data_IF_588441293802
#
_entry.id   IF_588441293802
#
_cell.length_a   1.000
_cell.length_b   1.000
_cell.length_c   1.000
_cell.angle_alpha   90.00
_cell.angle_beta   90.00
_cell.angle_gamma   90.00
#
_symmetry.space_group_name_H-M   'P 1'
#
loop_
_entity.id
_entity.type
_entity.pdbx_description
1 polymer ?
#
# COMPACT_ATOMS: atom_id res chain seq x y z
N UNK A 1 -29.37 48.33 33.23
CA UNK A 1 -30.28 47.34 32.19
C UNK A 1 -29.41 46.73 31.70
N UNK A 2 -28.12 45.48 31.61
CA UNK A 2 -27.23 45.03 31.34
C UNK A 2 -27.66 44.02 30.46
N UNK A 3 -26.94 44.09 29.04
CA UNK A 3 -26.78 43.36 27.92
C UNK A 3 -26.08 42.54 28.13
N UNK A 4 -26.64 41.09 28.31
CA UNK A 4 -26.46 39.82 28.24
C UNK A 4 -26.29 39.70 26.51
N UNK A 5 -25.09 39.13 26.24
CA UNK A 5 -24.53 39.37 25.16
C UNK A 5 -24.73 37.45 24.72
N UNK A 6 -25.61 36.81 24.36
CA UNK A 6 -25.70 34.89 24.33
C UNK A 6 -24.52 35.13 23.54
N UNK A 7 -23.53 34.59 23.84
CA UNK A 7 -22.02 33.97 22.59
C UNK A 7 -22.78 32.68 22.21
N UNK A 8 -23.40 32.68 21.07
CA UNK A 8 -23.53 31.04 20.31
C UNK A 8 -22.15 30.43 19.97
N UNK A 9 -21.14 29.66 20.58
CA UNK A 9 -20.57 28.34 20.08
C UNK A 9 -21.52 27.71 18.92
N UNK A 10 -20.54 28.74 17.56
CA UNK A 10 -21.07 27.43 16.24
C UNK A 10 -19.88 26.48 16.45
N UNK A 11 -19.78 25.58 17.36
CA UNK A 11 -19.18 23.95 17.02
C UNK A 11 -19.29 24.14 15.40
N UNK A 12 -17.77 24.52 15.30
CA UNK A 12 -17.60 23.67 13.51
C UNK A 12 -17.08 21.94 13.29
N UNK A 13 -18.40 21.62 13.23
CA UNK A 13 -18.14 20.16 13.25
C UNK A 13 -17.19 20.17 11.75
N UNK A 14 -15.82 19.49 12.10
CA UNK A 14 -14.92 19.27 10.78
C UNK A 14 -15.52 17.59 10.02
N UNK A 15 -16.00 18.04 9.23
CA UNK A 15 -16.80 16.77 8.45
C UNK A 15 -15.33 16.29 7.72
N UNK A 16 -14.39 15.24 9.06
CA UNK A 16 -13.59 14.31 7.79
C UNK A 16 -14.24 13.93 6.72
N UNK A 17 -14.02 14.44 5.86
CA UNK A 17 -14.42 13.83 4.16
C UNK A 17 -13.38 12.68 4.09
N UNK A 18 -14.22 11.22 4.20
CA UNK A 18 -13.09 10.31 4.24
C UNK A 18 -12.57 9.72 2.67
N UNK A 19 -11.44 10.01 2.01
CA UNK A 19 -11.24 9.92 1.00
C UNK A 19 -10.78 8.71 0.49
N UNK A 20 -11.53 8.00 -0.32
CA UNK A 20 -11.69 6.73 -1.18
C UNK A 20 -10.25 6.98 -2.45
N UNK A 21 -9.15 5.98 -1.72
CA UNK A 21 -8.39 6.47 -3.46
C UNK A 21 -8.26 5.06 -3.37
N UNK A 22 -9.01 4.83 -4.88
CA UNK A 22 -8.32 3.52 -5.56
C UNK A 22 -7.19 3.28 -5.92
N UNK A 23 -6.60 4.36 -6.44
CA UNK A 23 -4.66 5.00 -6.89
C UNK A 23 -4.11 5.37 -5.80
N UNK A 24 -3.46 4.87 -5.23
CA UNK A 24 -2.64 4.94 -4.14
C UNK A 24 -1.04 5.19 -5.61
N UNK A 25 -0.59 6.71 -6.04
CA UNK A 25 0.57 7.46 -6.17
C UNK A 25 1.59 7.05 -5.24
N UNK A 26 1.70 6.83 -4.24
CA UNK A 26 2.84 6.57 -3.35
C UNK A 26 1.97 5.31 -1.67
N UNK A 27 3.05 4.57 -1.30
CA UNK A 27 2.65 3.95 -0.03
C UNK A 27 2.26 4.49 0.82
N UNK A 28 1.53 4.12 1.71
CA UNK A 28 1.27 4.30 3.16
C UNK A 28 1.47 3.14 3.96
N UNK A 29 2.30 3.45 5.20
CA UNK A 29 2.70 1.83 5.86
C UNK A 29 4.16 2.41 6.42
N UNK A 30 4.17 1.28 7.13
CA UNK A 30 5.81 1.41 6.90
C UNK A 30 6.43 0.96 5.72
N UNK A 31 5.71 0.21 4.58
CA UNK A 31 6.81 0.24 2.53
C UNK A 31 6.46 1.65 2.73
N UNK A 32 6.67 2.86 3.48
CA UNK A 32 6.02 4.37 2.40
C UNK A 32 7.71 5.12 2.02
N UNK A 33 8.83 4.16 2.12
CA UNK A 33 9.98 4.48 1.37
C UNK A 33 10.14 3.79 0.96
N UNK A 34 9.23 3.03 -0.12
CA UNK A 34 9.47 2.46 -1.66
C UNK A 34 8.80 3.48 -2.45
N UNK A 35 9.64 3.70 -3.41
CA UNK A 35 9.96 4.63 -4.48
C UNK A 35 10.36 3.75 -5.76
N UNK A 36 10.40 2.56 -6.10
CA UNK A 36 11.36 1.64 -7.00
C UNK A 36 11.82 2.03 -7.92
N UNK A 37 11.53 2.15 -9.25
CA UNK A 37 12.28 2.23 -10.36
C UNK A 37 11.62 3.97 -10.86
N UNK A 38 10.54 4.58 -10.17
CA UNK A 38 10.35 5.96 -10.77
C UNK A 38 9.42 5.87 -11.38
N UNK A 39 8.92 6.96 -12.32
CA UNK A 39 8.23 6.70 -13.02
C UNK A 39 8.19 6.12 -14.47
N UNK A 40 7.72 5.61 -14.98
CA UNK A 40 8.00 4.81 -16.58
C UNK A 40 8.38 5.63 -17.71
N UNK A 41 9.35 5.25 -18.19
CA UNK A 41 9.95 5.96 -19.47
C UNK A 41 10.26 5.24 -20.71
N UNK A 42 10.76 5.31 -22.06
CA UNK A 42 11.31 4.89 -22.95
C UNK A 42 12.64 4.53 -22.79
N UNK A 43 13.27 4.89 -21.13
CA UNK A 43 14.87 4.64 -21.07
C UNK A 43 14.91 3.91 -20.45
N UNK A 44 14.28 3.76 -19.65
CA UNK A 44 13.73 3.06 -18.27
C UNK A 44 12.93 1.58 -18.33
N UNK A 45 11.90 1.39 -19.44
CA UNK A 45 10.94 0.60 -18.80
C UNK A 45 11.46 -0.50 -20.18
N UNK A 46 11.08 -1.65 -19.71
CA UNK A 46 10.90 -2.83 -21.09
C UNK A 46 9.23 -3.34 -21.10
N UNK A 47 9.15 -3.82 -21.63
CA UNK A 47 7.41 -4.86 -21.87
C UNK A 47 8.41 -6.09 -21.47
N UNK A 48 7.64 -7.34 -21.22
CA UNK A 48 7.53 -8.80 -21.09
C UNK A 48 6.71 -9.17 -21.45
N UNK A 49 6.48 -10.33 -22.36
CA UNK A 49 5.22 -11.57 -22.80
C UNK A 49 5.53 -12.90 -22.58
N UNK A 50 6.94 -13.16 -22.64
CA UNK A 50 7.61 -14.60 -22.20
C UNK A 50 8.25 -14.41 -21.06
N UNK A 51 8.49 -15.81 -20.12
CA UNK A 51 9.15 -15.86 -19.19
C UNK A 51 10.79 -15.44 -19.14
N UNK A 52 11.42 -15.98 -21.13
CA UNK A 52 12.56 -15.45 -20.99
C UNK A 52 12.80 -14.16 -21.25
N UNK A 53 11.36 -13.56 -21.45
CA UNK A 53 11.84 -12.08 -21.24
C UNK A 53 11.85 -11.67 -19.92
N UNK A 54 10.87 -12.04 -19.02
CA UNK A 54 10.50 -11.59 -17.45
C UNK A 54 12.13 -11.82 -16.53
N UNK A 55 12.60 -13.24 -17.09
CA UNK A 55 13.34 -14.09 -16.12
C UNK A 55 14.25 -12.48 -16.58
N UNK A 56 15.00 -12.66 -17.96
CA UNK A 56 16.05 -11.44 -18.22
C UNK A 56 16.22 -9.75 -17.47
N UNK A 57 14.45 -9.17 -17.65
CA UNK A 57 14.23 -7.91 -17.12
C UNK A 57 14.61 -8.20 -15.26
N UNK A 58 14.09 -9.19 -14.71
CA UNK A 58 14.49 -9.67 -13.61
C UNK A 58 15.52 -9.42 -12.75
N UNK A 59 16.09 -9.93 -13.43
CA UNK A 59 17.47 -9.94 -13.21
C UNK A 59 18.56 -9.40 -13.86
N UNK A 60 18.55 -8.41 -14.77
CA UNK A 60 19.19 -7.35 -15.20
C UNK A 60 19.31 -5.89 -14.55
N UNK A 61 20.56 -5.68 -14.26
CA UNK A 61 20.75 -4.65 -13.62
C UNK A 61 21.07 -3.00 -14.41
N UNK A 62 20.82 -3.32 -15.48
CA UNK A 62 20.86 -1.95 -16.89
C UNK A 62 19.61 -1.72 -16.81
N UNK A 63 19.60 0.01 -16.59
CA UNK A 63 18.17 1.07 -16.78
C UNK A 63 17.08 0.44 -17.17
N UNK A 64 17.18 0.53 -18.63
CA UNK A 64 16.29 -0.24 -19.61
C UNK A 64 14.88 -1.05 -19.05
N UNK A 65 16.10 -2.15 -18.27
CA UNK A 65 14.73 -2.61 -17.47
C UNK A 65 13.98 -2.75 -15.67
N UNK A 66 14.75 -1.42 -15.04
CA UNK A 66 13.97 -1.19 -14.11
C UNK A 66 12.80 -0.85 -14.13
N UNK A 67 12.32 -0.31 -14.46
CA UNK A 67 10.46 -1.05 -14.67
C UNK A 67 10.54 -2.34 -15.51
N UNK A 68 9.32 -2.90 -15.58
CA UNK A 68 9.46 -4.12 -16.18
C UNK A 68 7.62 -4.28 -16.74
N UNK A 69 7.14 -4.11 -17.70
CA UNK A 69 5.70 -4.02 -18.13
C UNK A 69 5.27 -5.41 -18.32
N UNK A 70 4.51 -6.55 -17.31
CA UNK A 70 4.07 -7.56 -17.57
C UNK A 70 3.37 -7.63 -18.81
N UNK A 71 2.68 -8.02 -20.09
CA UNK A 71 2.05 -8.06 -20.77
C UNK A 71 1.29 -9.80 -21.08
N UNK A 72 0.05 -10.08 -21.03
CA UNK A 72 -0.77 -11.34 -21.26
C UNK A 72 -0.25 -12.02 -19.88
N UNK A 73 -0.48 -13.24 -20.30
CA UNK A 73 -0.22 -14.26 -19.33
C UNK A 73 1.39 -15.13 -20.00
N UNK A 74 1.68 -15.23 -18.46
CA UNK A 74 3.46 -15.71 -18.66
C UNK A 74 3.32 -17.00 -17.84
N UNK A 75 3.33 -18.38 -18.57
CA UNK A 75 3.90 -19.14 -17.65
C UNK A 75 5.11 -19.18 -17.33
N UNK A 76 5.27 -19.31 -16.54
CA UNK A 76 6.43 -19.29 -15.16
C UNK A 76 7.18 -20.06 -14.35
N UNK A 77 8.22 -20.44 -14.49
CA UNK A 77 8.80 -21.44 -13.27
C UNK A 77 9.66 -20.31 -12.39
N UNK A 78 9.59 -20.99 -10.74
CA UNK A 78 9.72 -20.39 -9.65
C UNK A 78 11.07 -19.85 -9.82
N UNK A 79 11.16 -18.03 -9.92
CA UNK A 79 12.28 -17.10 -9.72
C UNK A 79 12.33 -16.87 -8.30
N UNK A 80 13.85 -17.05 -8.31
CA UNK A 80 14.28 -16.29 -7.39
C UNK A 80 15.70 -14.90 -7.58
N UNK A 81 14.97 -13.75 -6.92
CA UNK A 81 16.35 -12.78 -7.58
C UNK A 81 16.41 -11.51 -6.50
N UNK A 82 17.10 -10.89 -6.81
CA UNK A 82 17.73 -10.04 -6.21
C UNK A 82 17.43 -8.60 -7.16
N UNK A 83 16.49 -8.04 -5.99
CA UNK A 83 15.70 -6.60 -6.76
C UNK A 83 16.15 -5.46 -5.93
N UNK A 84 16.82 -4.08 -6.88
CA UNK A 84 16.94 -3.17 -6.19
C UNK A 84 16.93 -2.06 -7.65
N UNK A 85 16.07 -1.04 -6.81
CA UNK A 85 15.54 0.05 -7.42
C UNK A 85 14.80 -0.87 -8.35
N UNK A 86 13.52 -1.63 -8.40
CA UNK A 86 12.85 -1.91 -9.24
C UNK A 86 11.23 -1.62 -9.24
N UNK A 87 10.17 -1.39 -10.32
CA UNK A 87 8.71 -1.91 -10.17
C UNK A 87 8.66 -2.82 -11.25
N UNK A 88 7.66 -3.29 -10.83
CA UNK A 88 6.90 -4.54 -11.83
C UNK A 88 5.45 -4.55 -11.70
N UNK A 89 5.26 -4.04 -13.38
CA UNK A 89 3.64 -3.45 -13.37
C UNK A 89 2.63 -4.72 -14.31
N UNK A 90 1.85 -5.15 -14.46
CA UNK A 90 0.83 -5.58 -14.36
C UNK A 90 0.04 -4.53 -15.99
N UNK A 91 0.24 -5.18 -17.13
CA UNK A 91 -0.89 -4.55 -18.18
C UNK A 91 -2.27 -4.82 -17.68
N UNK A 92 -3.50 -4.42 -17.77
CA UNK A 92 -4.55 -5.27 -17.60
C UNK A 92 -4.94 -7.04 -17.81
N UNK A 93 -5.06 -7.24 -17.04
CA UNK A 93 -4.79 -8.88 -17.23
C UNK A 93 -3.88 -9.44 -16.91
N UNK A 94 -3.14 -8.72 -16.65
CA UNK A 94 -1.28 -9.00 -16.88
C UNK A 94 -1.62 -10.06 -16.14
N UNK A 95 -0.65 -11.71 -16.22
CA UNK A 95 -0.83 -13.19 -14.72
C UNK A 95 0.60 -13.18 -15.61
N UNK A 96 0.90 -13.86 -13.82
CA UNK A 96 2.05 -14.84 -13.59
C UNK A 96 1.40 -16.03 -13.78
N UNK A 97 1.86 -17.38 -13.79
CA UNK A 97 1.18 -18.68 -13.81
C UNK A 97 1.91 -19.37 -13.59
N UNK A 98 2.29 -19.96 -13.05
CA UNK A 98 2.67 -21.27 -12.29
C UNK A 98 1.68 -22.62 -11.89
N UNK A 99 1.33 -23.44 -12.81
CA UNK A 99 -0.09 -24.60 -12.08
C UNK A 99 1.00 -26.12 -12.19
N UNK A 100 2.22 -26.14 -11.97
CA UNK A 100 2.71 -27.23 -12.07
C UNK A 100 2.46 -28.19 -10.53
N UNK A 101 1.95 -29.27 -10.73
CA UNK A 101 1.41 -30.31 -9.00
C UNK A 101 1.52 -31.03 -9.68
N UNK A 102 1.83 -32.62 -8.88
CA UNK A 102 2.07 -33.99 -9.66
C UNK A 102 1.51 -34.74 -8.40
N UNK A 103 0.67 -35.57 -8.44
CA UNK A 103 -0.26 -36.34 -7.55
C UNK A 103 -0.54 -37.51 -8.24
N UNK A 104 0.20 -38.62 -8.57
CA UNK A 104 0.30 -39.60 -9.26
C UNK A 104 -0.28 -41.06 -8.71
N UNK A 105 -0.66 -40.96 -6.90
CA UNK A 105 -1.22 -41.71 -6.14
C UNK A 105 -2.29 -41.35 -4.95
N UNK A 106 -3.61 -42.03 -4.40
CA UNK A 106 -4.09 -41.47 -3.24
C UNK A 106 -3.59 -42.54 -1.96
N UNK A 107 -3.42 -41.86 -1.63
CA UNK A 107 -2.39 -40.77 -0.52
C UNK A 107 -1.44 -40.48 -1.74
N UNK A 108 -0.90 -39.23 -1.73
CA UNK A 108 -0.14 -38.84 -2.65
C UNK A 108 1.27 -39.57 -2.08
N UNK A 109 2.47 -39.73 -2.40
CA UNK A 109 3.53 -40.72 -2.69
C UNK A 109 4.00 -39.63 -1.99
N UNK A 110 5.56 -39.46 -1.64
CA UNK A 110 6.62 -38.93 -1.39
C UNK A 110 7.41 -38.82 -2.06
N UNK A 111 7.31 -38.88 -3.53
CA UNK A 111 7.62 -38.39 -4.68
C UNK A 111 7.00 -37.19 -5.09
N UNK A 112 5.44 -37.62 -5.13
CA UNK A 112 4.27 -36.61 -5.67
C UNK A 112 4.65 -34.97 -4.54
N UNK A 113 4.80 -35.60 -3.39
CA UNK A 113 5.03 -34.13 -2.56
C UNK A 113 6.53 -33.23 -3.14
N UNK A 114 7.63 -34.31 -3.10
CA UNK A 114 8.70 -33.43 -2.91
C UNK A 114 8.95 -32.72 -4.59
N UNK A 115 8.27 -33.55 -5.59
CA UNK A 115 8.24 -32.76 -7.11
C UNK A 115 6.91 -31.84 -6.87
N UNK A 116 5.69 -31.51 -6.31
CA UNK A 116 5.14 -30.66 -6.53
C UNK A 116 5.86 -29.53 -4.99
N UNK A 117 6.43 -29.42 -4.93
CA UNK A 117 7.09 -28.62 -3.83
C UNK A 117 8.15 -27.94 -4.56
N UNK A 118 8.72 -28.86 -5.49
CA UNK A 118 10.26 -28.10 -6.16
C UNK A 118 9.46 -27.26 -7.49
N UNK A 119 8.64 -27.94 -7.86
CA UNK A 119 8.04 -26.77 -8.96
C UNK A 119 7.22 -25.69 -8.93
N UNK A 120 6.42 -26.16 -7.60
CA UNK A 120 5.79 -25.03 -7.02
C UNK A 120 6.49 -23.43 -6.67
N UNK A 121 5.44 -22.20 -6.97
CA UNK A 121 5.96 -21.10 -6.32
C UNK A 121 6.09 -20.00 -7.58
N UNK A 122 6.41 -18.98 -7.85
CA UNK A 122 6.51 -17.73 -9.07
C UNK A 122 7.59 -17.02 -8.40
N UNK A 123 7.87 -16.18 -7.75
CA UNK A 123 8.85 -15.08 -7.12
C UNK A 123 9.19 -14.50 -6.31
N UNK A 124 10.39 -15.12 -5.78
CA UNK A 124 11.23 -15.20 -4.40
C UNK A 124 12.00 -13.86 -4.78
N UNK A 125 11.70 -13.05 -3.65
CA UNK A 125 12.43 -11.54 -3.46
C UNK A 125 13.85 -11.88 -2.56
N UNK A 126 14.83 -11.91 -2.74
CA UNK A 126 15.73 -12.41 -1.85
C UNK A 126 16.24 -11.06 -0.96
N UNK A 127 16.98 -11.65 0.28
CA UNK A 127 17.68 -11.03 1.29
C UNK A 127 18.40 -10.26 0.36
N UNK A 128 18.47 -8.83 0.59
CA UNK A 128 19.52 -7.36 0.38
C UNK A 128 18.98 -7.09 -1.47
N UNK A 129 17.94 -7.01 -1.23
CA UNK A 129 16.32 -6.31 -2.06
C UNK A 129 15.83 -5.21 -1.56
N UNK A 130 16.08 -4.27 -1.85
CA UNK A 130 15.51 -3.47 -1.62
C UNK A 130 14.96 -2.14 -2.87
N UNK A 131 14.01 -1.41 -1.90
CA UNK A 131 13.02 -0.69 -2.74
C UNK A 131 12.42 -0.65 -4.15
N UNK A 132 11.59 -1.95 -3.84
CA UNK A 132 10.85 -2.84 -4.86
C UNK A 132 9.08 -2.24 -4.66
N UNK A 133 8.51 -2.07 -6.00
CA UNK A 133 7.46 -1.68 -6.30
C UNK A 133 6.87 -3.51 -6.83
N UNK A 134 5.86 -3.54 -6.87
CA UNK A 134 5.16 -4.55 -7.58
C UNK A 134 3.16 -4.00 -7.96
N UNK A 135 3.10 -3.99 -9.21
CA UNK A 135 1.80 -3.37 -8.77
C UNK A 135 1.03 -4.32 -10.06
N UNK A 136 -0.64 -4.20 -9.96
CA UNK A 136 -1.47 -4.85 -10.94
C UNK A 136 -1.36 -6.33 -11.96
N UNK A 137 -0.78 -6.90 -10.74
CA UNK A 137 -0.61 -8.56 -11.24
C UNK A 137 -1.25 -9.57 -10.47
N UNK A 138 -2.04 -10.68 -11.83
CA UNK A 138 -2.17 -11.66 -11.24
C UNK A 138 -1.16 -12.43 -10.98
N UNK A 139 -0.92 -13.25 -9.73
CA UNK A 139 0.06 -14.24 -9.27
C UNK A 139 -1.38 -15.77 -9.60
N UNK A 140 -1.03 -16.79 -10.05
CA UNK A 140 -1.68 -18.13 -10.51
C UNK A 140 -1.11 -19.43 -10.29
N UNK A 141 -1.34 -19.69 -9.20
CA UNK A 141 -0.44 -21.37 -8.74
C UNK A 141 -1.57 -22.68 -8.89
N UNK A 142 -0.87 -23.35 -8.39
CA UNK A 142 -1.69 -24.71 -8.73
C UNK A 142 -2.90 -25.19 -8.09
N UNK A 143 -2.82 -24.62 -6.51
CA UNK A 143 -4.26 -24.97 -5.69
C UNK A 143 -3.45 -25.79 -4.75
N UNK A 144 -4.10 -25.58 -3.96
CA UNK A 144 -3.18 -25.52 -2.03
C UNK A 144 -2.83 -27.35 -2.11
N UNK A 145 -1.68 -27.34 -1.53
CA UNK A 145 -1.09 -28.95 -1.30
C UNK A 145 0.00 -28.71 -0.27
N UNK A 146 -0.43 -28.98 1.05
CA UNK A 146 0.95 -29.06 2.29
C UNK A 146 2.15 -30.18 2.10
N UNK A 147 2.54 -29.99 0.92
CA UNK A 147 3.85 -30.47 0.85
C UNK A 147 5.20 -29.86 0.95
N UNK A 148 4.99 -28.68 2.26
CA UNK A 148 6.05 -27.47 2.33
C UNK A 148 6.96 -27.03 1.10
N UNK A 149 5.52 -26.86 -0.31
CA UNK A 149 5.71 -25.98 -1.53
C UNK A 149 6.48 -24.38 -1.14
N UNK A 150 6.56 -24.04 -2.61
CA UNK A 150 6.89 -22.35 -2.47
C UNK A 150 5.58 -21.54 -2.62
N UNK A 151 6.05 -20.64 -1.84
CA UNK A 151 4.53 -19.40 -2.21
C UNK A 151 4.63 -19.05 -3.50
N UNK A 152 3.24 -18.33 -4.15
CA UNK A 152 3.19 -17.21 -5.43
C UNK A 152 4.45 -16.22 -5.27
N UNK A 153 4.23 -15.62 -4.00
CA UNK A 153 5.16 -14.75 -3.50
C UNK A 153 5.74 -14.39 -2.41
N UNK A 154 6.85 -14.89 -2.63
CA UNK A 154 8.10 -15.03 -1.04
C UNK A 154 8.88 -13.12 -1.10
N UNK A 155 9.00 -13.06 -0.08
CA UNK A 155 9.46 -11.64 0.20
C UNK A 155 10.66 -11.92 1.30
N UNK A 156 12.30 -11.56 1.32
CA UNK A 156 13.09 -11.40 2.64
C UNK A 156 13.83 -9.53 2.10
N UNK A 157 13.12 -8.88 1.25
CA UNK A 157 13.83 -7.27 0.82
C UNK A 157 13.34 -6.61 1.74
N UNK A 158 13.81 -4.99 1.71
CA UNK A 158 13.37 -4.26 2.77
C UNK A 158 12.74 -2.89 1.89
N UNK A 159 11.92 -2.01 2.41
CA UNK A 159 10.97 -1.07 1.41
C UNK A 159 10.59 -1.67 0.15
N UNK A 160 9.23 -2.69 0.59
CA UNK A 160 8.59 -3.22 -0.85
C UNK A 160 7.60 -2.80 -0.74
N UNK A 161 6.96 -2.37 -1.75
CA UNK A 161 5.57 -2.52 -1.67
C UNK A 161 4.46 -3.12 -2.61
N UNK A 162 3.78 -3.64 -2.49
CA UNK A 162 2.46 -4.56 -3.30
C UNK A 162 1.33 -4.23 -2.99
N UNK A 163 1.27 -3.89 -4.56
CA UNK A 163 -0.38 -2.99 -4.75
C UNK A 163 -1.08 -3.39 -5.72
N UNK A 164 -2.45 -3.37 -5.54
CA UNK A 164 -3.34 -3.73 -6.75
C UNK A 164 -2.99 -5.55 -6.82
N UNK A 165 -2.36 -6.29 -6.46
CA UNK A 165 -1.95 -7.76 -6.85
C UNK A 165 -3.47 -8.56 -6.37
N UNK A 166 -3.33 -9.54 -7.44
CA UNK A 166 -4.48 -10.55 -6.98
C UNK A 166 -3.16 -11.76 -6.82
N UNK A 167 -3.83 -12.77 -5.60
CA UNK A 167 -3.01 -14.25 -5.37
C UNK A 167 -4.25 -15.01 -5.57
N UNK A 168 -3.88 -15.73 -6.60
CA UNK A 168 -4.76 -16.82 -6.55
C UNK A 168 -4.17 -18.22 -6.40
N UNK A 169 -4.94 -19.02 -5.74
CA UNK A 169 -4.70 -20.64 -5.35
C UNK A 169 -3.14 -20.90 -5.02
N UNK A 170 -2.48 -20.28 -4.34
CA UNK A 170 -1.12 -20.54 -3.78
C UNK A 170 -0.38 -22.17 -3.64
N UNK A 171 -0.07 -22.93 -3.72
CA UNK A 171 0.59 -24.31 -3.32
C UNK A 171 0.72 -24.44 -1.69
N UNK A 172 1.57 -23.43 -0.92
CA UNK A 172 1.98 -23.37 0.44
C UNK A 172 1.13 -22.06 0.78
N UNK A 173 1.67 -20.68 0.67
CA UNK A 173 1.16 -19.92 0.89
C UNK A 173 0.80 -18.90 -0.45
N UNK A 174 0.05 -17.65 -0.37
CA UNK A 174 0.03 -16.55 -1.52
C UNK A 174 1.26 -15.71 -1.43
N UNK A 175 1.10 -15.45 -0.51
CA UNK A 175 2.19 -14.28 -0.56
C UNK A 175 2.73 -14.52 0.95
N UNK A 176 4.36 -14.72 1.24
CA UNK A 176 5.32 -14.79 2.52
C UNK A 176 5.66 -13.57 2.81
N UNK A 177 6.25 -12.83 3.76
CA UNK A 177 7.12 -11.66 4.31
C UNK A 177 8.21 -12.66 5.11
N UNK A 178 9.28 -12.38 5.45
CA UNK A 178 10.30 -13.48 6.30
C UNK A 178 11.64 -13.31 5.90
N UNK A 179 12.42 -13.79 6.80
CA UNK A 179 13.86 -13.90 6.87
C UNK A 179 14.34 -12.18 7.13
N UNK A 180 15.00 -11.52 6.36
CA UNK A 180 15.92 -10.36 6.37
C UNK A 180 14.42 -9.07 5.93
N UNK A 181 13.58 -9.64 5.90
CA UNK A 181 12.32 -8.49 5.46
C UNK A 181 12.00 -7.67 6.44
N UNK A 182 12.10 -6.14 5.60
CA UNK A 182 11.39 -5.19 6.98
C UNK A 182 10.73 -4.00 5.99
N UNK A 183 9.73 -2.99 6.38
CA UNK A 183 9.06 -1.97 5.73
C UNK A 183 8.51 -2.50 4.52
N UNK A 184 7.31 -3.22 4.71
CA UNK A 184 6.40 -3.36 3.91
C UNK A 184 5.06 -2.96 3.63
N UNK A 185 4.40 -2.33 2.77
CA UNK A 185 2.85 -2.11 2.53
C UNK A 185 2.42 -3.13 1.50
N UNK A 186 1.71 -3.82 1.95
CA UNK A 186 0.62 -4.91 1.24
C UNK A 186 -0.75 -3.99 0.58
N UNK A 187 -0.64 -3.42 -0.20
CA UNK A 187 -2.27 -2.50 -0.49
C UNK A 187 -2.84 -3.11 -1.48
N UNK A 188 -4.56 -2.73 -1.58
CA UNK A 188 -5.57 -3.36 -2.44
C UNK A 188 -5.15 -4.42 -3.26
N UNK A 189 -4.20 -5.71 -2.10
CA UNK A 189 -4.50 -6.94 -3.18
C UNK A 189 -5.47 -7.46 -2.68
N UNK A 190 -5.74 -8.67 -3.18
CA UNK A 190 -6.56 -9.75 -3.23
C UNK A 190 -6.43 -11.00 -2.76
N UNK A 191 -6.56 -11.82 -2.37
CA UNK A 191 -6.36 -13.02 -1.82
C UNK A 191 -7.28 -13.85 -2.22
N UNK A 192 -7.28 -15.42 -2.69
CA UNK A 192 -8.31 -16.31 -2.80
C UNK A 192 -7.34 -17.49 -3.49
N UNK A 193 -8.41 -18.71 -3.00
CA UNK A 193 -8.26 -20.13 -3.37
C UNK A 193 -9.46 -20.13 -4.31
N UNK A 194 -9.56 -20.64 -5.48
CA UNK A 194 -10.69 -20.63 -6.78
C UNK A 194 -10.65 -22.20 -6.71
N UNK A 195 -9.38 -23.13 -6.33
CA UNK A 195 -9.11 -24.56 -6.60
C UNK A 195 -9.34 -25.16 -5.52
N UNK A 196 -9.92 -26.27 -5.16
CA UNK A 196 -10.40 -27.71 -4.45
C UNK A 196 -9.24 -27.87 -3.73
N UNK A 197 -8.47 -27.84 -2.59
CA UNK A 197 -7.01 -28.21 -1.77
C UNK A 197 -6.97 -29.96 -2.32
N UNK A 198 -5.52 -30.13 -2.28
CA UNK A 198 -5.48 -31.88 -1.89
C UNK A 198 -5.06 -32.20 -0.99
N UNK A 199 -5.24 -33.10 -0.38
CA UNK A 199 -4.96 -33.77 1.20
C UNK A 199 -4.30 -35.06 0.89
N UNK A 200 -3.44 -34.83 2.47
CA UNK A 200 -2.91 -36.05 2.34
C UNK A 200 -1.12 -35.77 2.28
N UNK A 201 -0.70 -34.18 1.90
CA UNK A 201 0.52 -33.82 1.58
C UNK A 201 1.73 -33.99 3.25
N UNK A 202 2.55 -34.01 2.82
CA UNK A 202 3.80 -34.09 3.76
C UNK A 202 3.70 -33.12 5.26
N UNK A 203 3.08 -32.48 5.08
CA UNK A 203 2.98 -31.13 5.99
C UNK A 203 1.43 -31.13 6.88
N UNK A 204 0.66 -32.15 6.64
CA UNK A 204 -0.22 -32.98 7.02
C UNK A 204 -1.14 -32.44 7.41
N UNK A 205 -1.70 -30.76 6.66
CA UNK A 205 -3.05 -30.33 6.54
C UNK A 205 -3.63 -31.14 5.25
N UNK A 206 -4.87 -31.39 5.30
CA UNK A 206 -5.64 -31.81 4.33
C UNK A 206 -6.12 -30.77 3.28
N UNK A 207 -6.07 -29.43 4.25
CA UNK A 207 -6.40 -27.65 3.67
C UNK A 207 -5.79 -26.88 3.89
N UNK A 208 -4.63 -26.94 2.71
CA UNK A 208 -3.50 -25.96 3.33
C UNK A 208 -4.03 -24.80 2.59
N UNK A 209 -5.05 -24.17 2.35
CA UNK A 209 -5.70 -22.34 2.11
C UNK A 209 -5.30 -21.51 2.73
N UNK A 210 -3.80 -21.58 3.04
CA UNK A 210 -3.25 -20.68 3.97
C UNK A 210 -2.46 -19.19 3.59
N UNK A 211 -3.12 -18.58 3.69
CA UNK A 211 -3.33 -17.43 2.77
C UNK A 211 -1.44 -16.71 2.79
N UNK A 212 -1.31 -16.52 4.18
CA UNK A 212 -0.18 -15.62 3.82
C UNK A 212 0.42 -15.36 5.30
N UNK A 213 1.70 -15.54 5.59
CA UNK A 213 2.90 -15.80 6.80
C UNK A 213 4.11 -14.36 6.81
N UNK A 214 3.87 -13.76 7.85
CA UNK A 214 4.87 -13.18 8.16
C UNK A 214 5.50 -13.51 9.43
N UNK A 215 7.01 -13.89 9.39
CA UNK A 215 7.99 -14.70 10.36
C UNK A 215 7.38 -15.72 10.35
N UNK A 216 8.72 -16.63 9.54
CA UNK A 216 8.36 -18.35 9.19
C UNK A 216 8.81 -19.05 10.61
N UNK A 217 9.44 -18.48 11.47
CA UNK A 217 9.53 -19.45 12.85
C UNK A 217 9.84 -18.69 14.26
N UNK A 218 9.79 -19.07 14.82
CA UNK A 218 10.40 -18.29 16.52
C UNK A 218 11.29 -17.41 16.54
N UNK A 219 12.52 -17.52 15.51
CA UNK A 219 13.58 -17.19 15.92
C UNK A 219 13.87 -16.04 14.54
N UNK A 220 12.74 -16.57 13.71
CA UNK A 220 12.93 -15.65 12.17
C UNK A 220 12.83 -14.22 12.17
N UNK A 221 12.99 -12.97 12.21
CA UNK A 221 13.08 -11.70 11.99
C UNK A 221 14.18 -11.13 11.99
N UNK A 222 13.70 -9.83 11.38
CA UNK A 222 15.18 -9.05 10.57
C UNK A 222 16.17 -8.36 11.67
N UNK A 223 16.97 -7.73 11.38
CA UNK A 223 18.17 -7.13 12.54
C UNK A 223 17.58 -6.36 13.60
N UNK A 224 16.55 -5.46 13.52
CA UNK A 224 15.88 -4.68 14.31
C UNK A 224 14.84 -5.74 15.21
N UNK A 225 14.47 -6.55 15.17
CA UNK A 225 14.25 -8.02 15.66
C UNK A 225 12.35 -7.95 15.50
N UNK A 226 12.11 -7.18 14.74
CA UNK A 226 10.32 -7.11 14.12
C UNK A 226 10.34 -6.79 13.08
N UNK A 227 9.55 -7.59 12.25
CA UNK A 227 9.15 -7.36 10.97
C UNK A 227 7.85 -6.09 10.70
N UNK A 228 8.12 -4.97 10.16
CA UNK A 228 7.27 -3.90 9.99
C UNK A 228 6.63 -4.13 8.74
N UNK A 229 5.26 -4.51 9.12
CA UNK A 229 4.28 -4.80 7.82
C UNK A 229 3.09 -3.92 8.01
N UNK A 230 2.42 -2.95 7.08
CA UNK A 230 1.36 -3.06 6.92
C UNK A 230 0.47 -3.56 5.72
N UNK A 231 -1.01 -4.38 6.27
CA UNK A 231 -1.96 -4.65 5.45
C UNK A 231 -2.81 -3.42 5.26
N UNK A 232 -3.52 -2.96 4.09
CA UNK A 232 -3.88 -1.92 4.03
C UNK A 232 -4.87 -2.14 2.34
N UNK A 233 -6.46 -1.87 3.13
CA UNK A 233 -7.33 -2.37 1.62
C UNK A 233 -7.41 -3.70 1.04
N UNK A 234 -6.74 -4.60 1.87
CA UNK A 234 -6.70 -5.57 1.56
C UNK A 234 -8.18 -6.74 1.40
N UNK A 235 -8.22 -7.38 -0.19
CA UNK A 235 -9.27 -8.82 0.31
C UNK A 235 -9.17 -9.83 0.83
N UNK A 236 -9.21 -10.38 1.92
CA UNK A 236 -8.72 -11.91 2.02
C UNK A 236 -10.62 -12.47 1.41
N UNK A 237 -10.60 -12.81 0.08
CA UNK A 237 -11.76 -13.36 -0.61
C UNK A 237 -11.79 -15.03 -0.11
N UNK A 238 -13.21 -15.41 -1.11
CA UNK A 238 -13.66 -17.02 -1.21
C UNK A 238 -12.25 -17.99 -1.61
N UNK A 239 -12.57 -19.20 -0.70
CA UNK A 239 -11.29 -20.17 -0.29
C UNK A 239 -10.31 -19.65 0.47
N UNK A 240 -10.37 -18.63 0.78
CA UNK A 240 -9.07 -18.11 1.92
C UNK A 240 -9.79 -18.82 3.43
N UNK A 241 -8.68 -19.95 4.17
CA UNK A 241 -9.07 -20.60 4.63
C UNK A 241 -8.14 -19.71 6.54
N UNK A 242 -7.07 -20.03 6.47
CA UNK A 242 -6.07 -19.64 7.37
C UNK A 242 -5.14 -18.33 7.14
N UNK A 243 -4.65 -18.12 8.27
CA UNK A 243 -3.16 -17.43 7.78
C UNK A 243 -3.55 -15.84 6.95
N UNK A 244 -4.64 -14.93 7.63
CA UNK A 244 -4.81 -13.88 7.01
C UNK A 244 -4.60 -12.28 7.61
N UNK A 245 -3.37 -12.76 7.85
CA UNK A 245 -2.29 -12.54 7.82
C UNK A 245 -2.17 -13.85 8.81
N UNK A 246 -1.25 -14.69 9.17
CA UNK A 246 -0.06 -15.36 10.54
C UNK A 246 0.90 -14.62 10.43
N UNK A 247 1.41 -14.24 11.90
CA UNK A 247 2.83 -13.71 11.99
C UNK A 247 2.92 -13.79 13.19
N UNK A 248 4.38 -14.04 13.54
CA UNK A 248 5.60 -14.09 14.54
C UNK A 248 6.43 -12.62 14.43
N UNK A 249 7.03 -11.97 15.39
CA UNK A 249 7.80 -11.18 15.73
C UNK A 249 8.06 -10.12 14.98
N UNK A 250 6.47 -9.41 14.84
CA UNK A 250 6.00 -8.72 13.46
C UNK A 250 5.52 -7.28 14.23
N UNK A 251 5.43 -5.80 14.05
CA UNK A 251 4.78 -5.17 13.96
C UNK A 251 3.76 -5.38 13.05
N UNK A 252 2.49 -5.25 13.26
CA UNK A 252 1.46 -5.06 12.18
C UNK A 252 0.62 -4.14 12.06
N UNK A 253 0.17 -3.34 11.52
CA UNK A 253 -1.06 -2.46 11.03
C UNK A 253 -1.89 -3.09 10.10
N UNK A 254 -2.86 -3.65 10.48
CA UNK A 254 -4.09 -3.73 9.21
C UNK A 254 -5.00 -3.05 9.44
N UNK A 255 -5.48 -2.30 8.23
CA UNK A 255 -6.33 -1.16 8.14
C UNK A 255 -7.16 -1.20 6.91
N UNK A 256 -8.50 -1.09 7.12
CA UNK A 256 -9.17 -1.45 5.97
C UNK A 256 -9.33 -2.88 5.68
N UNK A 257 -9.29 -3.54 5.67
CA UNK A 257 -9.19 -4.84 5.19
C UNK A 257 -10.09 -5.45 5.20
N UNK A 258 -10.74 -6.37 4.39
CA UNK A 258 -12.33 -6.85 3.73
C UNK A 258 -11.89 -8.33 3.85
N UNK A 259 -12.88 -9.36 4.70
CA UNK A 259 -12.42 -10.39 4.91
C UNK A 259 -13.99 -11.07 4.26
N UNK A 260 -14.28 -12.03 3.43
CA UNK A 260 -15.51 -12.76 3.08
C UNK A 260 -15.01 -14.09 2.28
N UNK A 261 -15.12 -14.78 3.05
CA UNK A 261 -15.06 -16.46 2.52
C UNK A 261 -15.86 -17.72 2.90
N UNK A 262 -16.63 -18.27 2.07
CA UNK A 262 -17.93 -19.19 2.62
C UNK A 262 -16.96 -20.51 3.12
N UNK A 263 -16.01 -20.42 3.13
CA UNK A 263 -15.07 -21.73 4.13
C UNK A 263 -15.47 -21.90 5.45
N UNK A 264 -15.89 -22.99 6.03
CA UNK A 264 -16.52 -23.11 7.19
C UNK A 264 -14.95 -23.69 8.21
N UNK A 265 -14.87 -22.73 9.15
CA UNK A 265 -14.07 -22.59 9.81
C UNK A 265 -13.05 -22.03 9.33
N UNK A 266 -12.95 -21.29 8.82
CA UNK A 266 -12.02 -19.75 8.61
C UNK A 266 -11.62 -18.95 9.44
N UNK A 267 -10.31 -18.89 9.61
CA UNK A 267 -9.00 -18.25 11.01
C UNK A 267 -8.71 -16.96 10.08
N UNK A 268 -8.97 -15.74 10.54
CA UNK A 268 -8.34 -14.63 9.92
C UNK A 268 -7.04 -14.40 10.30
N UNK A 269 -6.98 -13.78 11.36
CA UNK A 269 -5.45 -12.79 12.20
C UNK A 269 -5.17 -14.08 12.69
N UNK A 270 -3.78 -14.63 13.08
CA UNK A 270 -3.14 -15.58 13.51
C UNK A 270 -1.85 -14.86 14.18
N UNK A 271 -1.78 -14.72 15.66
CA UNK A 271 -0.81 -14.31 15.79
C UNK A 271 0.25 -15.03 16.84
N UNK A 272 1.07 -15.52 16.43
CA UNK A 272 2.46 -15.55 17.44
C UNK A 272 3.57 -14.79 18.00
N UNK A 273 3.81 -14.82 19.36
CA UNK A 273 4.72 -13.89 20.24
C UNK A 273 5.94 -13.95 19.09
N UNK A 274 6.90 -15.62 18.76
CA UNK A 274 8.05 -15.49 18.30
C UNK A 274 9.17 -15.23 19.90
N UNK A 275 10.43 -15.01 19.76
CA UNK A 275 11.41 -14.36 20.36
C UNK A 275 11.06 -13.03 20.50
N UNK A 276 10.81 -12.25 19.31
CA UNK A 276 10.70 -10.64 19.71
C UNK A 276 9.46 -9.91 20.09
N UNK A 277 8.37 -10.65 20.05
CA UNK A 277 7.09 -10.18 20.23
C UNK A 277 6.68 -9.83 19.03
N UNK A 278 5.01 -9.67 19.05
CA UNK A 278 4.12 -9.63 17.98
C UNK A 278 3.38 -8.41 18.35
N UNK A 279 2.94 -7.50 17.92
CA UNK A 279 2.05 -6.45 17.98
C UNK A 279 1.29 -6.13 17.05
N UNK A 280 0.10 -6.13 16.39
CA UNK A 280 -0.87 -5.92 15.69
C UNK A 280 -1.86 -4.68 15.92
N UNK A 281 -2.46 -3.77 15.43
CA UNK A 281 -3.24 -2.50 15.45
C UNK A 281 -4.00 -3.16 13.80
N UNK A 282 -5.02 -3.42 14.57
CA UNK A 282 -6.46 -3.60 13.46
C UNK A 282 -7.26 -2.41 13.34
N UNK A 283 -7.50 -1.38 11.83
CA UNK A 283 -8.58 -0.42 12.01
C UNK A 283 -9.19 -0.37 11.07
N UNK A 284 -10.38 -0.22 11.26
CA UNK A 284 -11.51 -0.18 10.81
C UNK A 284 -11.93 -1.25 9.50
N UNK A 285 -11.28 -2.75 9.91
CA UNK A 285 -11.62 -3.73 9.26
C UNK A 285 -13.26 -4.42 9.01
N UNK A 286 -13.30 -4.80 8.34
CA UNK A 286 -14.93 -5.82 8.27
C UNK A 286 -14.76 -7.27 7.96
N UNK A 287 -14.83 -8.29 8.33
CA UNK A 287 -14.97 -9.39 8.98
C UNK A 287 -16.60 -9.86 8.97
N UNK A 288 -16.65 -9.92 7.65
CA UNK A 288 -18.40 -10.22 6.80
C UNK A 288 -18.63 -11.62 7.30
N UNK A 289 -17.69 -12.42 7.15
CA UNK A 289 -17.68 -14.04 6.68
C UNK A 289 -16.90 -14.44 7.22
N UNK A 290 -16.16 -14.52 8.45
CA UNK A 290 -15.01 -15.08 9.25
C UNK A 290 -15.38 -16.08 10.75
N UNK A 291 -14.93 -16.68 10.82
CA UNK A 291 -15.52 -17.80 11.51
C UNK A 291 -14.71 -17.41 13.07
N UNK A 292 -13.75 -17.13 12.87
CA UNK A 292 -12.47 -17.30 13.73
C UNK A 292 -11.59 -15.72 13.44
N UNK A 293 -11.92 -14.44 14.01
CA UNK A 293 -11.21 -13.18 13.29
C UNK A 293 -10.04 -13.17 14.21
N UNK A 294 -9.99 -13.82 15.35
CA UNK A 294 -8.01 -14.15 16.00
C UNK A 294 -8.34 -15.35 16.83
N UNK A 295 -7.26 -16.00 16.45
CA UNK A 295 -6.49 -16.94 16.54
C UNK A 295 -5.02 -17.22 17.46
N UNK A 296 -4.83 -16.70 18.39
CA UNK A 296 -3.55 -16.55 19.40
C UNK A 296 -2.30 -17.98 19.36
N UNK A 297 -1.56 -17.80 18.72
CA UNK A 297 -0.61 -18.33 18.70
C UNK A 297 0.60 -18.21 20.17
N UNK A 298 0.10 -19.21 20.78
CA UNK A 298 1.58 -19.79 21.83
C UNK A 298 2.73 -20.38 21.74
N UNK A 299 3.64 -19.22 21.07
CA UNK A 299 4.85 -19.83 20.81
C UNK A 299 5.92 -18.77 21.13
N UNK A 300 7.37 -19.51 21.56
CA UNK A 300 8.43 -18.23 21.74
C UNK A 300 8.76 -17.49 22.51
N UNK A 301 9.56 -16.86 23.00
CA UNK A 301 9.58 -15.85 24.37
C UNK A 301 9.07 -14.61 24.56
N UNK A 302 8.40 -14.19 23.44
CA UNK A 302 7.94 -12.52 23.26
C UNK A 302 6.76 -12.84 23.93
N UNK A 303 5.74 -11.71 23.47
CA UNK A 303 4.27 -11.41 24.13
C UNK A 303 3.49 -11.30 22.91
N UNK A 304 2.72 -11.31 22.97
CA UNK A 304 1.72 -11.03 21.45
C UNK A 304 0.55 -9.90 22.16
N UNK A 305 0.35 -9.02 21.78
CA UNK A 305 -0.45 -7.57 22.00
C UNK A 305 -1.59 -7.29 20.44
N UNK A 306 -2.62 -7.35 20.65
CA UNK A 306 -3.38 -6.92 19.56
C UNK A 306 -4.53 -5.91 19.79
N UNK A 307 -5.06 -4.76 18.97
CA UNK A 307 -6.11 -4.02 18.91
C UNK A 307 -6.80 -3.97 18.14
N UNK A 308 -7.92 -3.78 18.58
CA UNK A 308 -8.95 -3.86 17.33
C UNK A 308 -9.74 -2.70 17.56
N UNK A 309 -9.36 -1.55 16.42
CA UNK A 309 -10.30 -0.35 16.16
C UNK A 309 -11.22 -0.22 15.19
N UNK A 310 -12.49 0.25 15.33
CA UNK A 310 -13.58 0.97 14.15
C UNK A 310 -13.95 -0.33 13.47
N UNK A 311 -13.51 -2.05 13.87
CA UNK A 311 -13.84 -3.04 13.18
C UNK A 311 -15.16 -3.51 13.31
N UNK A 312 -15.66 -4.09 12.14
CA UNK A 312 -16.87 -4.94 11.92
C UNK A 312 -16.83 -6.16 11.40
N UNK A 313 -18.10 -6.79 12.16
CA UNK A 313 -17.85 -8.46 11.75
C UNK A 313 -19.75 -8.84 11.56
N UNK A 314 -19.66 -10.01 10.80
CA UNK A 314 -20.98 -10.68 10.43
C UNK A 314 -21.80 -9.73 9.28
N UNK A 315 -22.27 -10.38 8.36
CA UNK A 315 -23.73 -10.30 7.14
C UNK A 315 -24.12 -9.31 8.11
N UNK A 316 -24.59 -8.90 8.85
CA UNK A 316 -25.31 -7.93 9.60
C UNK A 316 -24.25 -7.13 10.49
N UNK A 317 -23.25 -6.32 9.97
CA UNK A 317 -22.77 -5.92 10.44
C UNK A 317 -22.82 -5.39 12.10
N UNK A 318 -21.45 -6.07 13.23
CA UNK A 318 -21.49 -5.55 14.54
C UNK A 318 -20.12 -5.58 14.67
N UNK A 319 -20.46 -4.16 15.93
CA UNK A 319 -18.64 -3.85 16.45
C UNK A 319 -17.97 -5.46 16.94
N UNK A 320 -16.43 -5.40 16.25
CA UNK A 320 -15.82 -6.61 16.66
C UNK A 320 -15.67 -6.15 18.07
N UNK A 321 -15.28 -6.85 19.40
CA UNK A 321 -15.20 -6.42 21.27
C UNK A 321 -14.56 -7.54 21.61
N UNK A 322 -14.19 -7.71 22.96
CA UNK A 322 -13.64 -8.46 23.35
C UNK A 322 -12.24 -9.40 22.65
N UNK A 323 -11.85 -8.80 21.61
CA UNK A 323 -10.49 -9.74 21.27
C UNK A 323 -9.28 -8.66 21.55
N UNK A 324 -9.23 -8.06 22.10
CA UNK A 324 -8.15 -6.84 22.45
C UNK A 324 -6.86 -8.12 23.65
N UNK A 325 -5.90 -7.66 23.60
CA UNK A 325 -4.85 -8.38 24.06
C UNK A 325 -3.67 -7.53 24.86
N UNK A 326 -3.57 -7.47 25.66
CA UNK A 326 -2.03 -6.16 26.49
C UNK A 326 -2.43 -5.33 25.36
N UNK A 327 -1.32 -4.24 25.34
CA UNK A 327 -1.37 -3.00 24.42
C UNK A 327 -0.45 -3.50 23.76
N UNK A 328 -1.27 -2.55 22.12
CA UNK A 328 -1.17 -2.55 21.12
C UNK A 328 -1.16 -1.23 20.67
N UNK A 329 -0.08 -0.65 19.98
CA UNK A 329 -0.17 1.12 19.79
C UNK A 329 -0.82 1.56 18.41
N UNK A 330 -1.41 2.46 18.11
CA UNK A 330 -2.16 3.31 16.91
C UNK A 330 -0.51 3.66 16.32
N UNK A 331 -0.22 3.33 14.90
CA UNK A 331 0.70 3.99 14.37
C UNK A 331 0.89 5.64 13.75
N UNK A 332 1.92 5.92 13.66
CA UNK A 332 2.18 7.30 13.99
C UNK A 332 2.58 7.97 12.66
N UNK A 333 2.96 7.20 11.62
CA UNK A 333 2.87 7.49 10.41
C UNK A 333 1.74 8.07 9.42
N UNK A 334 1.46 9.17 8.55
CA UNK A 334 0.46 9.54 8.10
C UNK A 334 -0.81 8.24 6.52
N UNK A 335 -1.66 8.35 7.37
CA UNK A 335 -2.08 7.20 6.31
C UNK A 335 -4.24 7.53 6.27
N UNK A 336 -4.76 7.43 5.02
CA UNK A 336 -5.48 7.52 4.51
C UNK A 336 -6.83 6.37 5.53
N UNK A 337 -8.19 6.78 6.10
CA UNK A 337 -8.79 6.09 6.84
C UNK A 337 -10.38 5.78 6.15
N UNK A 338 -10.50 4.74 5.45
CA UNK A 338 -11.88 4.55 5.14
C UNK A 338 -13.18 4.13 6.23
N UNK A 339 -14.32 4.73 6.08
CA UNK A 339 -15.18 4.66 7.11
C UNK A 339 -15.69 3.01 6.98
N UNK A 340 -15.52 2.13 8.31
CA UNK A 340 -15.62 0.63 8.12
C UNK A 340 -17.11 0.18 7.29
N UNK A 341 -18.00 1.05 7.27
CA UNK A 341 -19.32 0.65 7.14
C UNK A 341 -18.86 0.66 5.08
N UNK A 342 -17.82 1.81 4.43
CA UNK A 342 -17.52 1.29 3.23
C UNK A 342 -16.98 0.72 2.54
N UNK A 343 -15.96 -0.19 3.43
CA UNK A 343 -15.27 -1.12 3.52
C UNK A 343 -15.59 -2.06 2.26
N UNK A 344 -16.86 -2.89 2.95
CA UNK A 344 -17.15 -4.17 1.89
C UNK A 344 -17.29 -3.59 0.70
N UNK A 345 -17.96 -2.69 0.26
CA UNK A 345 -18.27 -1.68 -1.34
C UNK A 345 -17.15 -1.64 -1.82
N UNK A 346 -15.89 -0.89 -1.36
CA UNK A 346 -14.61 -0.22 -1.68
C UNK A 346 -14.09 -1.31 -2.19
N UNK A 347 -13.61 -1.78 -1.28
CA UNK A 347 -12.43 -2.79 -1.14
C UNK A 347 -12.48 -4.53 -1.89
N UNK A 348 -14.50 -4.45 -2.54
CA UNK A 348 -14.53 -5.70 -2.92
C UNK A 348 -15.02 -5.46 -4.74
N UNK A 349 -14.81 -3.68 -4.50
CA UNK A 349 -15.27 -3.56 -5.96
C UNK A 349 -14.45 -3.85 -7.07
N UNK A 350 -14.95 -4.96 -7.92
CA UNK A 350 -14.51 -5.38 -9.09
C UNK A 350 -13.58 -4.68 -9.95
N UNK A 351 -14.20 -3.92 -10.49
CA UNK A 351 -13.71 -2.40 -11.16
C UNK A 351 -12.39 -1.83 -11.05
N UNK A 352 -12.34 -1.53 -9.37
CA UNK A 352 -11.01 -0.76 -9.06
C UNK A 352 -10.72 -1.02 -7.45
N UNK A 353 -11.53 -2.14 -7.10
CA UNK A 353 -11.22 -2.25 -5.28
C UNK A 353 -10.05 -3.08 -5.83
N UNK A 354 -9.79 -4.14 -4.47
CA UNK A 354 -8.61 -4.94 -4.35
C UNK A 354 -8.44 -5.40 -5.55
N UNK A 355 -7.19 -6.45 -5.70
CA UNK A 355 -6.42 -7.27 -6.79
C UNK A 355 -6.26 -6.13 -8.39
N UNK A 356 -6.02 -6.83 -9.68
CA UNK A 356 -5.21 -6.43 -10.23
C UNK A 356 -6.38 -5.62 -11.30
N UNK A 357 -6.94 -3.95 -11.13
CA UNK A 357 -8.06 -3.38 -11.32
C UNK A 357 -7.81 -2.80 -11.99
N UNK A 358 -6.27 -2.03 -11.78
CA UNK A 358 -5.76 -1.09 -11.87
C UNK A 358 -6.19 -0.76 -13.62
N UNK A 359 -6.08 0.06 -14.45
CA UNK A 359 -6.19 0.83 -15.66
C UNK A 359 -4.46 1.38 -15.73
N UNK A 360 -3.58 0.46 -16.29
CA UNK A 360 -2.32 0.35 -17.10
C UNK A 360 -2.07 0.77 -18.48
N UNK A 361 -1.69 2.09 -19.08
CA UNK A 361 -1.10 1.85 -20.16
C UNK A 361 -0.22 1.18 -20.63
N UNK A 362 0.02 1.12 -21.60
CA UNK A 362 1.48 0.57 -22.46
C UNK A 362 2.39 0.91 -22.56
N UNK A 363 2.60 2.27 -21.77
CA UNK A 363 3.80 3.28 -21.39
C UNK A 363 3.52 3.14 -20.13
N UNK A 364 3.21 2.53 -19.05
CA UNK A 364 2.83 2.17 -17.53
C UNK A 364 2.56 3.33 -16.75
N UNK A 365 1.78 4.08 -17.87
CA UNK A 365 1.14 5.18 -16.76
C UNK A 365 -0.61 4.31 -15.95
N UNK A 366 -0.60 4.40 -14.89
CA UNK A 366 -1.09 3.87 -14.25
C UNK A 366 -2.57 4.67 -13.50
N UNK A 367 -3.91 4.60 -14.01
CA UNK A 367 -4.95 5.21 -13.35
C UNK A 367 -6.26 4.32 -13.02
N UNK A 368 -7.17 4.50 -12.39
CA UNK A 368 -8.33 3.93 -12.06
C UNK A 368 -9.22 3.92 -12.54
N UNK A 369 -10.56 2.97 -13.12
CA UNK A 369 -11.62 3.37 -13.80
C UNK A 369 -12.90 3.92 -13.05
N UNK A 370 -12.18 4.22 -11.09
CA UNK A 370 -13.75 4.60 -10.54
C UNK A 370 -13.19 6.19 -10.07
N UNK A 371 -13.97 7.28 -9.60
CA UNK A 371 -13.07 7.87 -9.15
C UNK A 371 -12.95 8.26 -7.79
N UNK A 372 -11.60 8.87 -7.39
CA UNK A 372 -11.45 8.76 -5.82
C UNK A 372 -12.12 9.93 -5.30
N UNK A 373 -12.94 9.36 -4.37
CA UNK A 373 -13.62 10.71 -4.05
C UNK A 373 -12.54 10.62 -2.91
N UNK A 374 -12.46 12.21 -2.47
CA UNK A 374 -11.95 13.31 -1.56
C UNK A 374 -10.09 13.18 -1.58
N UNK A 375 -9.91 13.11 -3.13
CA UNK A 375 -8.38 13.08 -3.19
C UNK A 375 -8.23 14.00 -4.23
N UNK A 376 -9.04 15.19 -3.34
CA UNK A 376 -8.56 16.04 -5.07
C UNK A 376 -7.45 17.06 -3.82
N UNK A 377 -6.00 16.64 -4.74
CA UNK A 377 -5.19 17.50 -4.19
C UNK A 377 -5.50 19.30 -4.35
N UNK A 378 -6.10 19.93 -3.66
CA UNK A 378 -6.72 20.84 -3.87
C UNK A 378 -5.68 22.00 -3.17
N UNK A 379 -4.64 21.85 -4.47
CA UNK A 379 -3.74 22.79 -5.04
C UNK A 379 -4.56 24.28 -4.76
N UNK A 380 -4.73 24.70 -3.18
CA UNK A 380 -5.59 25.85 -3.09
C UNK A 380 -4.81 26.91 -3.63
N UNK A 381 -5.13 27.69 -4.84
CA UNK A 381 -4.92 28.54 -5.22
C UNK A 381 -5.03 29.75 -4.75
N UNK A 382 -3.42 30.19 -3.99
CA UNK A 382 -3.71 31.23 -3.67
C UNK A 382 -4.32 32.79 -3.99
N UNK A 383 -3.55 32.74 -5.61
CA UNK A 383 -3.77 34.12 -6.37
C UNK A 383 -3.31 33.60 -7.67
N UNK A 384 -2.68 35.23 -8.29
CA UNK A 384 -2.54 35.55 -8.91
C UNK A 384 -1.16 36.00 -9.19
N UNK A 385 -0.28 36.06 -9.72
CA UNK A 385 0.64 37.23 -9.65
C UNK A 385 1.07 38.17 -10.89
N UNK A 386 0.96 39.43 -11.03
CA UNK A 386 0.94 39.94 -12.40
C UNK A 386 1.72 41.63 -12.15
N UNK A 387 2.01 42.19 -13.23
CA UNK A 387 2.99 41.24 -14.48
C UNK A 387 3.95 40.73 -13.94
N UNK A 388 4.02 39.68 -14.97
CA UNK A 388 5.55 39.00 -14.88
C UNK A 388 6.78 39.54 -15.46
N UNK A 389 6.62 40.81 -15.99
CA UNK A 389 7.79 41.35 -15.97
C UNK A 389 7.50 43.43 -15.33
N UNK A 390 8.11 43.77 -14.50
CA UNK A 390 7.75 44.88 -13.32
C UNK A 390 8.79 45.89 -13.30
N UNK A 391 8.55 47.03 -13.81
CA UNK A 391 9.28 47.84 -12.77
C UNK A 391 9.66 48.77 -11.55
N UNK A 392 8.02 48.42 -11.04
CA UNK A 392 7.72 49.47 -9.98
C UNK A 392 6.92 48.56 -8.52
N UNK A 393 5.69 48.18 -9.58
CA UNK A 393 4.69 47.20 -7.98
C UNK A 393 4.16 46.26 -9.15
N UNK A 394 4.25 44.76 -8.30
CA UNK A 394 3.62 43.69 -8.50
C UNK A 394 2.56 43.44 -7.77
N UNK A 395 1.32 42.96 -8.35
CA UNK A 395 0.23 42.61 -8.15
C UNK A 395 -0.18 41.33 -7.69
N UNK A 396 -0.48 40.56 -6.31
CA UNK A 396 -1.11 39.33 -6.32
C UNK A 396 -2.61 39.64 -6.01
N UNK A 397 -3.26 39.34 -6.37
CA UNK A 397 -4.32 39.29 -6.83
C UNK A 397 -5.01 37.73 -6.40
N UNK A 398 -5.65 38.04 -4.75
CA UNK A 398 -5.98 36.47 -4.11
C UNK A 398 -6.95 35.88 -4.77
N UNK A 399 -7.25 34.38 -4.37
CA UNK A 399 -8.66 33.90 -4.48
C UNK A 399 -9.76 34.15 -3.62
N UNK A 400 -11.11 33.72 -4.35
CA UNK A 400 -12.05 34.43 -2.91
C UNK A 400 -12.23 33.33 -2.21
N UNK A 401 -11.49 32.99 -2.16
CA UNK A 401 -11.70 31.61 -0.49
C UNK A 401 -10.39 31.30 0.30
N UNK A 402 -9.96 32.68 -0.22
CA UNK A 402 -8.52 32.74 1.32
C UNK A 402 -8.21 33.76 1.89
N UNK A 403 -8.31 33.70 2.84
CA UNK A 403 -8.01 34.58 4.09
C UNK A 403 -6.77 34.31 5.40
N UNK A 404 -6.20 35.51 5.76
CA UNK A 404 -5.52 34.75 7.50
C UNK A 404 -4.31 35.47 7.11
N UNK A 405 -3.47 35.43 8.35
CA UNK A 405 -1.99 35.84 8.29
C UNK A 405 -1.38 35.29 6.55
N UNK A 406 -1.42 36.41 5.74
CA UNK A 406 -0.37 36.05 4.44
C UNK A 406 1.28 36.33 5.51
N UNK A 407 2.31 35.80 4.45
CA UNK A 407 3.40 36.46 4.62
C UNK A 407 4.01 36.18 2.82
N UNK A 408 4.45 37.08 2.67
CA UNK A 408 5.32 37.79 1.04
C UNK A 408 6.62 37.70 1.61
N UNK A 409 7.46 36.58 0.56
CA UNK A 409 8.61 36.70 0.04
C UNK A 409 9.60 36.34 -0.87
N UNK A 410 10.36 37.74 -1.30
CA UNK A 410 10.92 37.77 -2.60
C UNK A 410 12.28 37.23 -2.44
N UNK A 411 12.87 36.86 -3.07
CA UNK A 411 14.10 35.66 -3.41
C UNK A 411 15.01 36.14 -4.95
N UNK A 412 16.18 36.00 -4.41
CA UNK A 412 16.98 36.31 -5.95
C UNK A 412 17.03 34.49 -6.43
N UNK A 413 17.59 34.32 -7.67
CA UNK A 413 18.13 33.14 -8.11
C UNK A 413 18.83 32.07 -7.00
N UNK A 414 19.87 33.29 -6.34
CA UNK A 414 20.50 32.42 -5.67
C UNK A 414 20.17 32.23 -3.97
N UNK A 415 18.95 32.39 -4.02
CA UNK A 415 18.16 31.72 -2.56
C UNK A 415 18.36 32.82 -1.93
N UNK A 416 18.98 34.28 -2.23
CA UNK A 416 19.05 35.36 -1.06
C UNK A 416 17.36 36.19 -0.88
N UNK A 417 16.82 36.38 -0.16
CA UNK A 417 15.66 36.75 0.56
C UNK A 417 16.41 38.49 0.23
N UNK A 418 15.56 38.90 -1.05
CA UNK A 418 15.67 40.19 -1.22
C UNK A 418 13.91 41.50 -0.27
N UNK A 419 13.12 40.75 0.06
CA UNK A 419 11.88 41.33 0.57
C UNK A 419 11.12 40.28 1.40
N UNK A 420 10.70 41.21 2.44
CA UNK A 420 9.45 39.84 3.17
C UNK A 420 8.56 41.33 3.66
N UNK A 421 7.61 40.70 3.44
CA UNK A 421 5.86 41.51 4.12
C UNK A 421 5.14 40.54 4.45
N UNK A 422 4.40 41.07 5.65
CA UNK A 422 3.09 39.79 6.39
C UNK A 422 1.99 40.97 6.69
N UNK A 423 0.89 40.11 6.38
CA UNK A 423 -0.75 40.85 6.57
C UNK A 423 -1.37 39.98 6.77
N UNK A 424 -2.73 40.53 7.64
CA UNK A 424 -3.81 39.68 7.44
C UNK A 424 -4.34 39.97 6.02
N UNK A 425 -5.05 39.28 5.50
CA UNK A 425 -5.45 39.07 4.24
C UNK A 425 -7.09 38.95 4.10
N UNK A 426 -7.87 39.04 2.89
CA UNK A 426 -9.42 38.92 3.13
C UNK A 426 -9.24 38.29 1.70
N UNK A 427 -10.33 37.68 1.14
CA UNK A 427 -11.02 36.99 0.06
C UNK A 427 -11.00 38.34 -1.07
N UNK A 428 -10.20 37.43 -2.18
CA UNK A 428 -9.91 38.77 -3.13
C UNK A 428 -9.43 39.79 -3.22
N UNK A 429 -8.55 39.68 -2.06
CA UNK A 429 -7.66 41.36 -1.83
C UNK A 429 -6.35 41.08 -3.40
N UNK A 430 -7.00 42.52 -3.68
CA UNK A 430 -5.19 42.80 -4.58
C UNK A 430 -4.16 43.63 -3.49
N UNK A 431 -2.72 42.79 -3.43
CA UNK A 431 -1.99 43.37 -2.57
C UNK A 431 -1.02 43.80 -3.52
N UNK A 432 -0.67 45.58 -3.45
CA UNK A 432 0.37 45.90 -3.86
C UNK A 432 1.80 45.92 -2.95
N UNK A 433 2.43 44.88 -3.64
CA UNK A 433 4.09 45.25 -3.58
C UNK A 433 5.57 45.78 -4.26
N UNK A 434 5.68 46.69 -3.74
CA UNK A 434 6.61 48.09 -4.29
C UNK A 434 8.27 47.28 -4.36
N UNK A 435 9.00 46.81 -5.38
CA UNK A 435 9.73 45.91 -5.74
C UNK A 435 10.38 47.37 -6.38
N UNK A 436 10.12 48.47 -6.24
CA UNK A 436 11.48 49.52 -7.92
C UNK A 436 12.90 49.40 -7.21
N UNK A 437 12.97 48.75 -5.34
CA UNK A 437 14.42 48.77 -4.99
C UNK A 437 15.29 47.80 -5.45
N UNK A 438 14.63 46.71 -6.26
CA UNK A 438 15.31 45.29 -6.69
C UNK A 438 16.30 45.65 -7.99
N UNK A 439 17.42 45.45 -7.73
CA UNK A 439 17.82 45.45 -9.01
C UNK A 439 17.63 44.51 -10.23
N UNK A 440 17.51 44.91 -11.72
CA UNK A 440 17.21 44.50 -12.15
C UNK A 440 17.60 42.59 -12.58
N UNK A 441 16.68 42.02 -12.43
CA UNK A 441 16.78 40.61 -12.56
C UNK A 441 15.59 39.37 -12.47
N UNK A 442 16.16 38.54 -12.58
CA UNK A 442 14.51 37.31 -12.18
C UNK A 442 14.54 37.31 -10.88
N UNK A 443 13.54 37.22 -10.13
CA UNK A 443 13.06 36.69 -8.76
C UNK A 443 11.92 35.59 -8.84
N UNK A 444 11.92 35.25 -7.18
CA UNK A 444 10.88 34.33 -7.32
C UNK A 444 9.85 35.15 -5.88
N UNK A 445 8.83 34.84 -6.34
CA UNK A 445 7.68 35.76 -5.24
C UNK A 445 6.71 34.36 -4.50
N UNK A 446 7.27 33.97 -3.11
CA UNK A 446 6.28 33.23 -2.38
C UNK A 446 5.53 33.56 -1.47
N UNK A 447 3.93 33.40 -1.76
CA UNK A 447 3.38 33.89 -0.90
C UNK A 447 2.41 32.29 -0.38
N UNK A 448 2.56 32.71 1.51
CA UNK A 448 2.31 31.80 1.77
C UNK A 448 0.88 32.02 3.25
N UNK A 449 0.00 31.51 3.59
CA UNK A 449 -0.55 31.52 4.36
C UNK A 449 -1.44 30.56 5.30
N UNK A 450 -0.92 30.34 6.32
CA UNK A 450 -1.31 29.04 7.04
C UNK A 450 0.23 28.33 7.06
N UNK A 451 -0.31 26.81 5.91
CA UNK A 451 0.07 25.99 5.86
C UNK A 451 0.60 25.74 4.35
N UNK A 452 -0.48 26.49 3.85
CA UNK A 452 -0.47 26.42 1.96
C UNK A 452 0.92 27.79 1.91
N UNK A 453 0.93 27.70 0.54
CA UNK A 453 2.18 28.21 -0.19
C UNK A 453 1.91 27.87 -1.54
N UNK A 454 2.16 29.12 -2.15
CA UNK A 454 2.74 29.19 -4.00
C UNK A 454 3.87 29.64 -4.07
N UNK A 455 4.54 29.78 -5.20
CA UNK A 455 5.90 30.58 -5.59
C UNK A 455 5.50 31.17 -6.98
N UNK A 456 5.44 32.34 -7.41
CA UNK A 456 5.84 32.88 -8.55
C UNK A 456 7.07 33.45 -9.22
N UNK A 457 7.23 33.60 -10.64
CA UNK A 457 8.85 34.04 -11.20
C UNK A 457 7.79 35.68 -11.61
N UNK A 458 8.79 36.13 -11.16
CA UNK A 458 8.72 37.69 -12.51
C UNK A 458 9.89 38.47 -12.66
N UNK A 459 10.33 39.10 -13.52
CA UNK A 459 11.20 39.83 -13.98
C UNK A 459 11.10 41.37 -13.52
N UNK A 460 12.53 41.87 -12.50
CA UNK A 460 12.23 43.11 -12.59
C UNK A 460 13.61 43.85 -13.64
N UNK A 461 12.84 44.75 -14.11
CA UNK A 461 13.38 45.40 -15.24
C UNK A 461 14.03 46.52 -15.07
#
# INVERSE_FOLDING_TARGET
MKKTVLLSFLLLALNFTSGQNYYMTSPEGFGAAATGAGTPTPTNTVTVTTYAQLKTALTSTATANAVILVSGTITCDYTSVLLTNRTIIGLPGARLRNTQITITATPPTAADNTTSANNSGILYIKDGSTNVIIRNLIFEGPGAFDCDGRDLLTSEGKNIWVDHCEFQDGMDGNFDIKGAADNHTVSWCKFTYLKPPYAGGSGGSNDHRFSGLVGSGITDMPTDGRFSVTFKNCYWAEGCRERMPRARNAELHILNCYYKTSISGAKAIGLGAGDSGTTCYVENCNFEQITTISSPVTEGTGTTSVKFDGCTKGTVPTAVTGLDKLTAIKPTYSYTVLPVANVAGYVSNTSCGAGATLNVTAAGVISTSCPNLGVEDRTISLGNLYPTTVDTNLTIDLSDSVSGDATISIFSTSGQKAYSYSKIVSPSEKLSINVANLSNGLYLCNLKIGESSTTWKFIKK
#
